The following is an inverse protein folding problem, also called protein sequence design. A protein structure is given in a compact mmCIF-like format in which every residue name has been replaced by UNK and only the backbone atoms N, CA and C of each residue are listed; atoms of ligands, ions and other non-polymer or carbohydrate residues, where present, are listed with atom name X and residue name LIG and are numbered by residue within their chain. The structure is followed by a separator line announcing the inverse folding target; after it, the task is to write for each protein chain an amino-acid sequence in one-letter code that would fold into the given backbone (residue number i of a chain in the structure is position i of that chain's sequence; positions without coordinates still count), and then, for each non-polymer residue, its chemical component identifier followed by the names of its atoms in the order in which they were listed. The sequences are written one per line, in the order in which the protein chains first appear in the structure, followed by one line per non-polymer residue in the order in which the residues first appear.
data_IF_123095196440
#
_entry.id   IF_123095196440
#
_cell.length_a   1.000
_cell.length_b   1.000
_cell.length_c   1.000
_cell.angle_alpha   90.00
_cell.angle_beta   90.00
_cell.angle_gamma   90.00
#
_symmetry.space_group_name_H-M   'P 1'
#
loop_
_entity.id
_entity.type
_entity.pdbx_description
1 polymer ?
#
# COMPACT_ATOMS: atom_id res chain seq x y z
N UNK A 1 -6.38 13.99 -17.17
CA UNK A 1 -6.51 12.76 -16.68
C UNK A 1 -7.72 12.41 -16.36
N UNK A 2 -8.73 11.20 -16.54
CA UNK A 2 -9.93 10.56 -16.25
C UNK A 2 -9.92 11.15 -14.22
N UNK A 3 -11.30 11.54 -14.09
CA UNK A 3 -11.31 11.28 -12.45
C UNK A 3 -11.34 10.19 -12.01
N UNK A 4 -11.30 8.79 -12.98
CA UNK A 4 -10.76 7.33 -11.61
C UNK A 4 -9.24 7.23 -11.88
N UNK A 5 -8.89 7.48 -12.84
CA UNK A 5 -7.17 7.64 -12.68
C UNK A 5 -6.42 8.33 -11.58
N UNK A 6 -7.06 9.66 -11.60
CA UNK A 6 -6.86 10.49 -10.64
C UNK A 6 -6.84 9.70 -8.89
N UNK A 7 -8.04 8.99 -8.87
CA UNK A 7 -8.41 8.51 -7.84
C UNK A 7 -7.35 6.97 -7.50
N UNK A 8 -7.17 6.02 -8.55
CA UNK A 8 -6.02 5.29 -8.64
C UNK A 8 -4.75 5.29 -7.97
N UNK A 9 -4.03 6.79 -8.39
CA UNK A 9 -2.92 6.90 -8.18
C UNK A 9 -3.30 7.67 -6.70
N UNK A 10 -4.21 8.47 -6.00
CA UNK A 10 -4.46 8.84 -4.90
C UNK A 10 -4.62 7.85 -4.28
N UNK A 11 -5.05 6.82 -4.11
CA UNK A 11 -5.48 5.66 -3.62
C UNK A 11 -4.20 5.16 -3.29
N UNK A 12 -3.10 4.85 -3.86
CA UNK A 12 -1.78 4.18 -4.12
C UNK A 12 -1.40 5.22 -3.46
N UNK A 13 -0.68 6.33 -3.12
CA UNK A 13 -0.21 7.28 -2.58
C UNK A 13 -0.55 6.95 -1.21
N UNK A 14 -2.09 7.18 -1.03
CA UNK A 14 -2.65 7.02 0.56
C UNK A 14 -2.19 5.86 1.18
N UNK A 15 -2.02 4.87 0.62
CA UNK A 15 -1.77 3.38 1.58
C UNK A 15 -0.15 3.15 1.54
N UNK A 16 0.41 3.84 0.58
CA UNK A 16 1.89 3.63 0.50
C UNK A 16 2.24 4.61 2.05
N UNK A 17 1.82 6.32 1.85
CA UNK A 17 2.23 6.78 3.47
C UNK A 17 1.10 5.90 4.76
N UNK A 18 0.16 5.50 4.47
CA UNK A 18 -0.27 4.97 5.22
C UNK A 18 0.90 3.53 6.04
N UNK A 19 1.23 2.73 5.28
CA UNK A 19 2.42 1.81 5.09
C UNK A 19 3.39 2.43 5.89
N UNK A 20 4.40 3.38 5.32
CA UNK A 20 5.36 4.27 5.87
C UNK A 20 5.03 4.50 7.17
N UNK A 21 3.62 5.25 7.82
CA UNK A 21 3.64 5.68 9.10
C UNK A 21 3.49 4.24 10.07
N UNK A 22 2.82 3.08 9.62
CA UNK A 22 2.56 2.08 10.49
C UNK A 22 4.27 1.56 10.39
N UNK A 23 5.02 1.36 9.43
CA UNK A 23 6.47 0.90 9.30
C UNK A 23 7.08 1.83 10.65
N UNK A 24 6.34 3.28 10.96
CA UNK A 24 7.70 4.14 11.78
C UNK A 24 7.26 3.59 13.36
N UNK A 25 6.09 3.04 13.48
CA UNK A 25 5.06 1.99 14.46
C UNK A 25 5.88 1.24 15.13
N UNK A 26 6.08 0.10 13.71
CA UNK A 26 6.51 -1.31 13.84
C UNK A 26 7.84 -1.13 14.32
N UNK A 27 8.85 -0.71 13.36
CA UNK A 27 10.60 -0.91 13.29
C UNK A 27 11.36 0.22 13.96
N UNK A 28 10.23 1.18 14.17
CA UNK A 28 11.44 2.57 14.32
C UNK A 28 11.53 3.61 13.48
N UNK A 29 11.44 3.25 12.19
CA UNK A 29 12.13 3.71 10.71
C UNK A 29 11.30 3.66 9.91
N UNK A 30 11.06 4.57 9.05
CA UNK A 30 9.83 4.74 8.02
C UNK A 30 10.06 3.93 6.42
N UNK A 31 9.71 3.25 5.98
CA UNK A 31 9.31 2.22 5.14
C UNK A 31 8.22 2.61 4.44
N UNK A 32 8.49 2.56 2.72
CA UNK A 32 7.31 2.49 1.97
C UNK A 32 7.07 0.97 1.25
N UNK A 33 8.16 0.08 1.75
CA UNK A 33 8.07 -0.81 1.35
C UNK A 33 7.21 -1.97 2.52
N UNK A 34 6.20 -2.83 1.53
CA UNK A 34 5.59 -3.57 3.06
C UNK A 34 6.80 -5.13 3.04
N UNK A 35 6.33 -5.15 4.41
CA UNK A 35 7.63 -5.74 4.87
C UNK A 35 6.99 -7.36 4.47
N UNK A 36 8.10 -8.78 4.57
CA UNK A 36 7.93 -10.04 3.42
C UNK A 36 7.75 -10.74 4.97
N UNK A 37 8.29 -10.53 6.05
CA UNK A 37 8.34 -11.40 7.23
C UNK A 37 6.95 -11.25 8.07
N UNK A 38 6.32 -12.50 8.36
CA UNK A 38 5.19 -12.34 8.42
C UNK A 38 5.04 -11.38 9.67
N UNK A 39 5.67 -11.67 10.98
CA UNK A 39 5.43 -10.78 12.21
C UNK A 39 5.40 -9.54 12.01
N UNK A 40 6.39 -8.88 11.08
CA UNK A 40 6.23 -7.67 10.50
C UNK A 40 5.03 -7.23 9.77
N UNK A 41 4.65 -7.89 8.95
CA UNK A 41 3.47 -7.27 8.08
C UNK A 41 2.26 -7.79 9.22
N UNK A 42 2.34 -8.32 9.71
CA UNK A 42 0.97 -8.35 10.73
C UNK A 42 0.51 -7.53 11.82
N UNK A 43 1.93 -6.88 12.01
CA UNK A 43 2.15 -5.84 12.82
C UNK A 43 1.59 -4.41 12.12
N UNK A 44 1.73 -4.67 11.29
CA UNK A 44 1.72 -3.28 9.93
C UNK A 44 0.06 -3.57 9.77
N UNK A 45 -0.65 -4.40 9.69
CA UNK A 45 -1.57 -4.76 9.24
C UNK A 45 -2.60 -4.37 10.41
N UNK A 46 -2.32 -4.47 11.71
CA UNK A 46 -2.92 -4.03 12.74
C UNK A 46 -2.95 -2.53 12.78
N UNK A 47 -2.16 -2.47 12.52
CA UNK A 47 -1.72 -0.68 12.93
C UNK A 47 -2.80 -0.20 11.65
N UNK A 48 -2.87 -0.48 10.90
CA UNK A 48 -3.89 -0.13 9.62
C UNK A 48 -5.36 -0.68 9.82
N UNK A 49 -5.38 -1.06 11.04
CA UNK A 49 -7.10 -1.52 11.26
C UNK A 49 -7.17 -3.22 10.40
N UNK A 50 -6.25 -3.66 10.04
CA UNK A 50 -6.48 -5.13 9.44
C UNK A 50 -7.42 -5.89 10.50
N UNK A 51 -8.09 -6.91 10.44
CA UNK A 51 -8.15 -7.88 11.67
C UNK A 51 -6.82 -8.99 11.69
N UNK A 52 -6.54 -9.54 12.96
CA UNK A 52 -5.70 -10.14 13.20
C UNK A 52 -5.30 -11.51 11.94
N UNK A 53 -6.22 -12.03 11.55
CA UNK A 53 -5.96 -13.39 10.94
C UNK A 53 -6.20 -12.64 9.04
N UNK A 54 -6.31 -11.57 8.75
CA UNK A 54 -6.50 -10.78 7.66
C UNK A 54 -5.46 -10.21 7.43
N UNK A 55 -4.33 -10.36 7.67
CA UNK A 55 -2.82 -9.20 7.43
C UNK A 55 -2.47 -9.75 5.80
N UNK A 56 -3.29 -11.13 5.04
CA UNK A 56 -2.49 -11.14 3.69
C UNK A 56 -3.61 -10.08 3.21
N UNK A 57 -4.78 -9.73 3.59
CA UNK A 57 -5.36 -9.07 2.31
C UNK A 57 -4.59 -7.37 2.27
N UNK A 58 -3.69 -7.02 3.11
CA UNK A 58 -2.95 -5.85 3.26
C UNK A 58 -1.94 -6.25 1.92
N UNK A 59 -1.55 -7.05 1.61
CA UNK A 59 -0.88 -7.53 0.27
C UNK A 59 -1.16 -7.84 -0.30
N UNK A 60 -2.98 -8.25 -0.01
CA UNK A 60 -3.52 -8.13 -1.58
C UNK A 60 -4.07 -6.82 -2.35
N UNK A 61 -4.21 -5.91 -1.13
CA UNK A 61 -4.47 -4.73 -1.60
C UNK A 61 -3.63 -3.39 -2.14
N UNK A 62 -2.08 -4.14 -1.38
CA UNK A 62 -0.90 -3.06 -1.80
C UNK A 62 -0.40 -3.38 -3.15
N UNK A 63 -0.96 -4.85 -3.44
CA UNK A 63 -0.55 -5.73 -5.01
C UNK A 63 -1.27 -5.03 -5.58
N UNK A 64 -2.68 -4.65 -5.44
CA UNK A 64 -3.85 -4.36 -6.18
C UNK A 64 -3.77 -2.50 -6.61
N UNK A 65 -3.25 -1.86 -6.11
CA UNK A 65 -3.08 -0.56 -5.73
C UNK A 65 -1.70 -0.19 -6.63
N UNK A 66 -0.87 -1.09 -6.57
CA UNK A 66 0.11 -0.99 -7.02
C UNK A 66 0.30 -1.22 -8.51
N UNK A 67 -0.54 -2.51 -9.07
CA UNK A 67 -0.83 -2.16 -10.57
C UNK A 67 -2.02 -1.52 -11.45
N UNK A 68 -2.63 -1.32 -9.99
CA UNK A 68 -3.56 0.15 -10.81
C UNK A 68 -2.83 1.41 -10.99
N UNK A 69 -2.08 1.70 -10.21
CA UNK A 69 -1.09 2.83 -10.81
C UNK A 69 -0.43 2.84 -11.51
N UNK A 70 0.50 1.77 -11.56
CA UNK A 70 1.34 1.30 -12.91
C UNK A 70 0.38 1.33 -14.13
N UNK A 71 -0.81 0.88 -14.40
CA UNK A 71 -1.26 0.81 -15.32
C UNK A 71 -1.81 2.15 -15.78
N UNK A 72 -2.04 3.15 -14.88
CA UNK A 72 -2.27 4.71 -14.99
C UNK A 72 -1.20 5.25 -15.59
N UNK A 73 -0.11 5.05 -14.91
CA UNK A 73 1.31 5.63 -15.15
C UNK A 73 1.35 5.48 -16.79
N UNK A 74 1.52 3.94 -16.76
CA UNK A 74 2.03 3.85 -18.31
C UNK A 74 0.97 4.09 -19.34
N UNK A 75 -0.17 4.34 -19.38
CA UNK A 75 -0.77 4.83 -20.05
C UNK A 75 -0.21 6.83 -20.44
N UNK A 76 -0.32 7.42 -19.12
CA UNK A 76 -0.16 8.41 -19.30
C UNK A 76 1.82 8.84 -20.22
N UNK A 77 2.57 8.07 -19.94
CA UNK A 77 3.89 7.86 -20.82
C UNK A 77 4.09 7.17 -21.96
N UNK A 78 2.92 6.28 -22.05
CA UNK A 78 3.02 5.38 -23.32
C UNK A 78 1.84 5.20 -24.06
N UNK A 79 1.04 5.59 -23.94
CA UNK A 79 -0.24 5.36 -24.36
C UNK A 79 -1.05 6.47 -24.85
#
# INVERSE_FOLDING_TARGET
MAAGESAALAAAWQLAARIRDAAVLVRGRPSDLLPSRQPELAAVASVLGYPPDAYQDLTQDYRRAARRARAVMERLFYG
#
